data_IF_152112155790
#
_entry.id   IF_152112155790
#
_cell.length_a   1.000
_cell.length_b   1.000
_cell.length_c   1.000
_cell.angle_alpha   90.00
_cell.angle_beta   90.00
_cell.angle_gamma   90.00
#
_symmetry.space_group_name_H-M   'P 1'
#
loop_
_entity.id
_entity.type
_entity.pdbx_description
1 polymer ?
#
# COMPACT_ATOMS: atom_id res chain seq x y z
N UNK A 1 27.87 13.81 -1.02
CA UNK A 1 27.18 14.38 -0.95
C UNK A 1 26.16 15.35 -0.67
N UNK A 2 25.95 16.57 -0.91
CA UNK A 2 24.88 17.01 -0.40
C UNK A 2 23.57 17.60 -1.99
N UNK A 3 22.19 16.69 -1.94
CA UNK A 3 21.56 17.17 -2.92
C UNK A 3 20.38 18.24 -2.87
N UNK A 4 20.45 18.30 -1.41
CA UNK A 4 19.20 19.45 -1.20
C UNK A 4 19.92 20.41 0.00
N UNK A 5 20.91 21.03 -0.43
CA UNK A 5 22.22 21.96 0.46
C UNK A 5 20.85 22.87 1.10
N UNK A 6 20.37 23.74 0.64
CA UNK A 6 19.13 24.88 0.89
C UNK A 6 18.20 24.34 1.81
N UNK A 7 17.97 22.79 2.28
CA UNK A 7 16.74 22.42 2.59
C UNK A 7 17.06 21.85 4.29
N UNK A 8 17.23 22.54 5.15
CA UNK A 8 16.94 22.00 6.44
C UNK A 8 16.22 20.47 6.79
N UNK A 9 16.32 19.42 7.83
CA UNK A 9 15.51 18.53 7.80
C UNK A 9 13.70 19.41 8.47
N UNK A 10 12.90 18.78 7.84
CA UNK A 10 11.51 19.60 7.82
C UNK A 10 11.14 18.73 9.55
N UNK A 11 10.78 20.18 9.58
CA UNK A 11 10.06 20.05 11.76
C UNK A 11 8.43 20.77 11.57
N UNK A 12 8.13 19.93 12.76
CA UNK A 12 6.83 20.24 12.65
C UNK A 12 6.76 22.16 13.40
N UNK A 13 6.01 22.41 12.97
CA UNK A 13 5.70 24.43 13.15
C UNK A 13 4.26 24.73 13.68
N UNK A 14 3.47 23.78 13.48
CA UNK A 14 2.36 23.83 14.16
C UNK A 14 1.36 24.69 12.47
N UNK A 15 0.03 24.46 12.84
CA UNK A 15 -1.05 24.68 12.19
C UNK A 15 -1.09 26.19 11.46
N UNK A 16 -0.35 26.70 11.91
CA UNK A 16 -0.42 28.36 11.89
C UNK A 16 0.94 29.08 10.62
N UNK A 17 2.00 27.75 10.77
CA UNK A 17 3.26 28.38 10.13
C UNK A 17 2.79 28.61 8.41
N UNK A 18 3.30 29.36 7.70
CA UNK A 18 3.85 29.80 6.57
C UNK A 18 4.65 29.38 6.00
N UNK A 19 5.70 28.71 6.55
CA UNK A 19 6.77 28.00 5.99
C UNK A 19 6.73 26.48 5.33
N UNK A 20 6.69 26.86 4.15
CA UNK A 20 6.33 25.75 2.63
C UNK A 20 6.78 24.58 3.46
N UNK A 21 8.23 24.49 4.16
CA UNK A 21 8.95 23.32 4.34
C UNK A 21 9.36 23.29 5.80
N UNK A 22 7.82 22.70 6.12
CA UNK A 22 7.42 22.43 7.50
C UNK A 22 6.48 22.27 7.55
N UNK A 23 6.25 20.49 8.64
CA UNK A 23 4.85 20.04 9.27
C UNK A 23 4.04 20.89 9.58
N UNK A 24 2.77 20.92 9.33
CA UNK A 24 1.71 21.89 9.85
C UNK A 24 1.18 20.78 11.15
N UNK A 25 1.05 19.62 10.89
CA UNK A 25 0.32 18.71 11.88
C UNK A 25 0.70 17.16 12.49
N UNK A 26 1.74 17.17 11.48
CA UNK A 26 2.62 16.05 11.61
C UNK A 26 4.09 16.19 12.89
N UNK A 27 3.68 15.67 13.95
CA UNK A 27 4.59 15.88 15.31
C UNK A 27 4.64 14.32 15.28
N UNK A 28 6.34 13.92 15.03
CA UNK A 28 6.61 12.40 15.44
C UNK A 28 6.90 11.93 16.66
N UNK A 29 6.73 12.60 17.74
CA UNK A 29 6.48 12.23 18.89
C UNK A 29 5.45 12.84 19.79
N UNK A 30 4.43 13.29 19.47
CA UNK A 30 3.00 13.79 19.23
C UNK A 30 2.66 12.22 19.50
N UNK A 31 1.99 12.00 21.09
CA UNK A 31 1.38 10.52 21.25
C UNK A 31 -0.73 10.78 21.10
N UNK A 32 -0.94 10.18 19.75
CA UNK A 32 -2.47 10.04 20.02
C UNK A 32 -3.26 8.33 20.50
N UNK A 33 -4.00 7.91 21.28
CA UNK A 33 -4.02 6.87 21.38
C UNK A 33 -3.68 5.89 22.15
N UNK A 34 -2.55 6.89 23.19
CA UNK A 34 -1.26 6.09 23.94
C UNK A 34 -0.10 5.49 22.87
N UNK A 35 -0.28 6.03 21.74
CA UNK A 35 0.82 5.56 20.77
C UNK A 35 1.51 7.36 19.92
N UNK A 36 2.52 6.60 19.71
CA UNK A 36 3.38 8.03 18.69
C UNK A 36 2.82 8.21 17.55
N UNK A 37 2.71 9.49 16.65
CA UNK A 37 2.39 9.25 15.25
C UNK A 37 3.35 8.52 14.51
N UNK A 38 4.28 8.60 14.43
CA UNK A 38 5.29 7.87 13.95
C UNK A 38 5.22 5.90 14.06
N UNK A 39 5.14 5.81 15.17
CA UNK A 39 4.57 4.46 15.46
C UNK A 39 3.12 4.18 14.53
N UNK A 40 2.03 5.24 14.47
CA UNK A 40 1.03 4.73 13.80
C UNK A 40 0.89 4.80 12.22
N UNK A 41 1.74 5.56 11.80
CA UNK A 41 1.73 6.15 10.25
C UNK A 41 2.90 5.38 9.87
N UNK A 42 4.04 4.93 10.95
CA UNK A 42 5.14 4.03 9.90
C UNK A 42 5.36 4.51 8.72
N UNK A 43 5.62 5.50 8.02
CA UNK A 43 5.38 6.60 6.83
C UNK A 43 6.86 5.98 5.97
N UNK A 44 6.20 5.07 4.71
CA UNK A 44 7.62 4.90 3.97
C UNK A 44 7.56 5.89 3.08
N UNK A 45 8.95 6.04 2.37
CA UNK A 45 9.05 6.34 0.78
C UNK A 45 9.32 5.45 -0.47
N UNK A 46 8.40 5.97 -1.33
CA UNK A 46 8.54 5.11 -2.36
C UNK A 46 10.22 5.12 -3.28
N UNK A 47 10.51 4.40 -3.91
CA UNK A 47 11.66 4.77 -4.56
C UNK A 47 11.66 4.51 -5.50
N UNK A 48 10.67 4.14 -6.51
CA UNK A 48 10.62 4.24 -7.86
C UNK A 48 9.79 5.47 -8.47
N UNK A 49 8.85 6.35 -7.63
CA UNK A 49 8.44 7.55 -7.69
C UNK A 49 8.87 8.68 -7.61
N UNK A 50 9.88 8.46 -6.30
CA UNK A 50 10.73 9.89 -5.52
C UNK A 50 11.86 9.66 -6.78
N UNK A 51 12.69 8.36 -7.09
CA UNK A 51 14.21 8.32 -7.79
C UNK A 51 14.15 8.08 -9.39
N UNK A 52 13.33 7.42 -9.84
CA UNK A 52 13.25 7.05 -11.28
C UNK A 52 12.28 7.77 -12.03
N UNK A 53 11.09 7.99 -11.51
CA UNK A 53 10.36 8.94 -12.09
C UNK A 53 10.93 10.34 -12.50
N UNK A 54 10.85 10.13 -14.40
CA UNK A 54 11.23 11.25 -14.58
C UNK A 54 9.99 12.46 -15.36
N UNK A 55 8.99 11.97 -15.37
CA UNK A 55 8.25 13.02 -15.59
C UNK A 55 7.53 12.40 -16.91
N UNK A 56 7.88 12.32 -17.52
CA UNK A 56 7.14 11.04 -19.08
C UNK A 56 5.60 10.67 -18.39
N UNK A 57 4.98 10.71 -19.63
CA UNK A 57 3.83 10.15 -19.92
C UNK A 57 4.04 9.60 -21.12
N UNK A 58 2.43 8.95 -21.94
CA UNK A 58 2.40 8.62 -22.74
C UNK A 58 2.32 9.19 -24.02
N UNK A 59 2.19 10.71 -23.76
CA UNK A 59 2.32 11.74 -24.52
C UNK A 59 3.61 12.34 -25.14
N UNK A 60 4.07 12.70 -23.66
CA UNK A 60 5.03 13.61 -23.65
C UNK A 60 6.97 13.15 -22.89
N UNK A 61 7.67 13.09 -23.47
CA UNK A 61 9.15 13.33 -22.70
C UNK A 61 9.65 13.50 -21.57
N UNK A 62 10.38 13.20 -20.91
CA UNK A 62 10.96 13.53 -19.29
C UNK A 62 11.31 15.35 -19.03
N UNK A 63 10.72 15.02 -17.87
CA UNK A 63 10.94 16.93 -17.61
C UNK A 63 11.42 17.65 -15.90
N UNK A 64 11.68 15.99 -15.11
CA UNK A 64 11.57 15.94 -14.10
C UNK A 64 13.35 16.91 -14.46
N UNK A 65 14.38 17.52 -13.18
CA UNK A 65 14.91 18.40 -13.32
C UNK A 65 15.67 17.16 -11.75
N UNK A 66 16.47 16.53 -11.87
CA UNK A 66 17.58 15.86 -10.95
C UNK A 66 18.59 16.18 -11.31
N UNK A 67 19.56 15.97 -10.31
CA UNK A 67 21.07 16.26 -9.78
C UNK A 67 21.85 15.20 -9.49
N UNK A 68 21.18 14.10 -9.33
CA UNK A 68 21.83 12.61 -9.03
C UNK A 68 22.46 12.19 -10.59
N UNK A 69 21.88 12.35 -11.31
CA UNK A 69 22.95 11.43 -12.75
C UNK A 69 24.40 11.50 -12.38
N UNK A 70 25.02 10.50 -13.17
CA UNK A 70 26.32 10.64 -12.93
C UNK A 70 26.51 9.81 -14.82
N UNK A 71 27.81 9.24 -14.83
CA UNK A 71 28.49 9.11 -15.54
C UNK A 71 28.30 7.48 -16.52
N UNK A 72 27.80 6.68 -15.13
CA UNK A 72 27.31 5.41 -15.91
C UNK A 72 26.40 5.56 -14.77
N UNK A 73 25.38 4.19 -15.49
CA UNK A 73 24.37 3.81 -14.64
C UNK A 73 24.21 3.81 -12.80
N UNK A 74 25.12 2.94 -13.21
CA UNK A 74 25.82 2.21 -11.54
C UNK A 74 26.17 3.56 -10.77
N UNK A 75 26.72 4.77 -11.43
CA UNK A 75 27.08 5.39 -10.62
C UNK A 75 25.91 6.92 -10.10
N UNK A 76 24.65 6.83 -11.01
CA UNK A 76 23.52 7.22 -11.04
C UNK A 76 23.00 6.66 -9.65
N UNK A 77 22.79 5.08 -9.91
CA UNK A 77 22.82 4.45 -9.53
C UNK A 77 22.80 4.46 -7.44
N UNK A 78 24.08 5.02 -7.67
CA UNK A 78 24.83 4.83 -5.96
C UNK A 78 24.27 6.47 -5.62
N UNK A 79 24.29 7.27 -6.65
CA UNK A 79 23.96 8.99 -6.27
C UNK A 79 22.54 8.65 -5.81
N UNK A 80 21.80 8.11 -6.62
CA UNK A 80 20.18 7.91 -6.02
C UNK A 80 20.28 7.61 -4.67
N UNK A 81 21.26 6.47 -4.32
CA UNK A 81 20.61 6.19 -2.84
C UNK A 81 21.48 7.43 -2.01
N UNK A 82 22.24 7.66 -2.10
CA UNK A 82 22.83 8.79 -1.41
C UNK A 82 21.94 10.17 -1.44
N UNK A 83 20.57 10.47 -2.39
CA UNK A 83 20.21 11.23 -2.62
C UNK A 83 18.73 11.42 -1.61
N UNK A 84 18.27 9.44 -1.61
CA UNK A 84 17.60 8.78 -1.18
C UNK A 84 16.91 9.18 0.31
N UNK A 85 18.53 8.69 0.69
CA UNK A 85 17.98 8.54 1.95
C UNK A 85 18.45 9.89 2.96
N UNK A 86 18.61 10.77 1.97
CA UNK A 86 18.86 12.45 3.00
C UNK A 86 17.44 13.00 2.04
N UNK A 87 16.54 12.88 1.63
CA UNK A 87 15.23 13.08 1.65
C UNK A 87 14.39 12.44 2.72
N UNK A 88 14.76 10.77 2.80
CA UNK A 88 14.22 10.14 4.08
C UNK A 88 14.60 10.83 5.45
N UNK A 89 15.65 11.19 5.79
CA UNK A 89 16.11 12.53 6.69
C UNK A 89 15.95 13.16 7.33
N UNK A 90 15.48 14.03 5.85
CA UNK A 90 14.92 15.43 5.84
C UNK A 90 13.60 15.44 6.24
N UNK A 91 12.62 14.37 5.69
CA UNK A 91 11.57 14.29 5.96
C UNK A 91 11.01 13.57 7.24
N UNK A 92 12.15 12.77 8.10
CA UNK A 92 11.87 11.89 9.42
C UNK A 92 11.25 10.67 8.84
N UNK A 93 11.24 10.09 7.86
CA UNK A 93 10.47 8.83 7.55
C UNK A 93 11.52 7.66 8.03
N UNK A 94 10.95 6.62 8.49
CA UNK A 94 11.32 5.59 9.37
C UNK A 94 12.22 4.54 8.15
N UNK A 95 11.09 4.50 7.17
CA UNK A 95 10.63 3.45 6.50
C UNK A 95 11.13 4.02 4.50
N UNK A 96 11.51 2.69 3.83
CA UNK A 96 10.98 2.67 2.24
C UNK A 96 10.71 1.51 1.77
N UNK A 97 10.39 2.15 0.43
CA UNK A 97 9.84 0.90 -0.23
C UNK A 97 10.68 0.60 -1.63
N UNK A 98 11.05 -0.48 -2.27
CA UNK A 98 11.83 -0.22 -3.63
C UNK A 98 11.56 -2.02 -4.63
N UNK A 99 11.64 -1.76 -5.80
CA UNK A 99 11.67 -2.65 -6.72
C UNK A 99 13.43 -3.16 -7.10
N UNK A 100 13.16 -3.97 -7.09
CA UNK A 100 15.14 -4.73 -8.01
C UNK A 100 15.46 -3.50 -8.70
N UNK A 101 14.83 -3.26 -9.59
CA UNK A 101 14.88 -2.76 -10.66
C UNK A 101 15.51 -0.70 -10.47
N UNK A 102 14.62 -0.56 -9.63
CA UNK A 102 14.50 1.10 -9.13
C UNK A 102 16.19 1.47 -8.55
N UNK A 103 16.49 0.41 -7.79
CA UNK A 103 17.98 0.38 -7.41
C UNK A 103 19.14 0.19 -7.83
N UNK A 104 19.22 -0.74 -8.77
CA UNK A 104 20.52 -1.47 -9.46
C UNK A 104 20.07 -1.83 -10.96
N UNK A 105 20.93 -0.79 -11.59
CA UNK A 105 21.08 -1.20 -13.36
C UNK A 105 21.01 -2.84 -13.91
N UNK A 106 19.76 -3.16 -14.74
CA UNK A 106 19.71 -4.23 -15.34
C UNK A 106 21.20 -4.99 -16.03
N UNK A 107 21.90 -4.53 -16.17
CA UNK A 107 22.77 -5.53 -17.00
C UNK A 107 22.41 -6.02 -18.35
N UNK A 108 23.21 -6.32 -18.81
CA UNK A 108 23.13 -7.26 -19.75
C UNK A 108 22.41 -9.04 -19.91
N UNK A 109 22.49 -9.39 -18.93
CA UNK A 109 22.40 -10.95 -17.94
C UNK A 109 22.37 -10.89 -16.41
N UNK A 110 20.93 -11.69 -16.44
CA UNK A 110 20.45 -11.97 -15.19
C UNK A 110 21.60 -11.99 -13.81
N UNK A 111 22.98 -12.89 -14.11
CA UNK A 111 23.85 -12.53 -13.60
C UNK A 111 24.70 -11.06 -13.11
N UNK A 112 24.47 -10.28 -14.06
CA UNK A 112 25.10 -9.10 -13.78
C UNK A 112 24.44 -8.29 -13.45
N UNK A 113 22.85 -8.46 -13.11
CA UNK A 113 21.73 -8.10 -12.42
C UNK A 113 21.68 -8.26 -11.16
N UNK A 114 22.30 -9.24 -10.70
CA UNK A 114 22.13 -9.93 -9.74
C UNK A 114 23.78 -9.41 -8.67
N UNK A 115 24.44 -8.94 -9.38
CA UNK A 115 26.00 -8.50 -9.37
C UNK A 115 25.83 -6.86 -8.89
N UNK A 116 25.06 -6.37 -9.58
CA UNK A 116 24.25 -4.78 -9.36
C UNK A 116 23.70 -4.88 -8.51
N UNK A 117 22.93 -5.80 -7.99
CA UNK A 117 21.57 -5.87 -6.82
C UNK A 117 22.64 -5.75 -6.04
N UNK A 118 23.50 -6.57 -5.87
CA UNK A 118 24.93 -6.68 -4.76
C UNK A 118 24.75 -5.84 -4.07
N UNK A 119 25.96 -5.06 -5.02
CA UNK A 119 26.57 -3.46 -4.99
C UNK A 119 26.32 -2.44 -4.36
N UNK A 120 24.64 -2.06 -4.81
CA UNK A 120 23.87 -1.18 -4.92
C UNK A 120 23.13 -1.73 -2.95
N UNK A 121 22.72 -3.14 -3.09
CA UNK A 121 21.90 -3.30 -1.41
C UNK A 121 23.08 -3.03 0.17
N UNK A 122 24.37 -3.65 -0.76
CA UNK A 122 25.50 -3.71 0.13
C UNK A 122 25.43 -2.04 0.70
N UNK A 123 25.98 -0.97 0.13
CA UNK A 123 25.71 0.38 -0.10
C UNK A 123 24.47 0.81 0.59
N UNK A 124 23.22 0.86 0.63
CA UNK A 124 21.64 0.89 0.86
C UNK A 124 21.82 0.31 2.41
N UNK A 125 22.41 -1.06 2.78
CA UNK A 125 22.69 -1.17 3.86
C UNK A 125 23.47 -0.43 4.78
N UNK A 126 24.67 -0.05 4.23
CA UNK A 126 25.30 0.71 4.84
C UNK A 126 24.52 2.02 5.45
N UNK A 127 24.09 2.92 4.64
CA UNK A 127 22.60 3.89 4.91
C UNK A 127 21.63 3.59 5.98
N UNK A 128 21.63 2.44 5.84
CA UNK A 128 20.32 2.13 7.08
C UNK A 128 21.04 1.89 8.20
N UNK A 129 22.19 1.16 8.68
CA UNK A 129 23.15 1.05 9.75
C UNK A 129 23.81 2.79 10.37
N UNK A 130 23.86 3.31 8.99
CA UNK A 130 24.34 4.94 9.43
C UNK A 130 23.06 5.66 9.91
N UNK A 131 21.95 5.88 9.35
CA UNK A 131 20.94 6.47 9.61
C UNK A 131 19.82 5.85 10.36
N UNK A 132 19.68 5.03 10.82
CA UNK A 132 18.35 4.65 11.10
C UNK A 132 16.88 3.77 10.42
N UNK A 133 16.80 4.17 9.17
CA UNK A 133 15.90 3.84 8.65
C UNK A 133 15.98 2.99 7.90
N UNK A 134 14.89 2.13 7.64
CA UNK A 134 14.48 0.29 7.77
C UNK A 134 13.61 0.16 6.24
N UNK A 135 14.31 -0.91 5.91
CA UNK A 135 13.05 -1.36 5.01
C UNK A 135 11.89 -2.03 5.02
N UNK A 136 10.78 -1.26 4.74
CA UNK A 136 9.25 -1.78 5.13
C UNK A 136 9.07 -2.75 4.46
N UNK A 137 9.53 -2.44 2.88
CA UNK A 137 9.34 -3.55 1.95
C UNK A 137 10.12 -3.51 0.78
N UNK A 138 10.65 -4.94 -0.11
CA UNK A 138 11.02 -4.70 -1.33
C UNK A 138 10.30 -5.58 -2.28
N UNK A 139 10.04 -5.71 -3.70
CA UNK A 139 9.82 -6.15 -4.39
C UNK A 139 10.18 -6.40 -5.11
N UNK A 140 9.86 -7.28 -6.38
CA UNK A 140 11.01 -7.68 -7.97
C UNK A 140 9.64 -6.78 -8.91
N UNK A 141 10.25 -5.78 -9.86
CA UNK A 141 9.30 -5.74 -10.97
C UNK A 141 9.42 -6.67 -12.14
N UNK A 142 8.40 -7.05 -11.92
CA UNK A 142 8.36 -8.59 -13.17
C UNK A 142 7.43 -7.62 -14.43
N UNK A 143 7.34 -6.94 -14.55
CA UNK A 143 6.16 -5.27 -15.18
C UNK A 143 6.65 -5.12 -16.33
N UNK A 144 7.66 -4.16 -16.35
CA UNK A 144 8.43 -3.77 -17.19
C UNK A 144 9.14 -3.76 -18.44
N UNK A 145 10.21 -4.75 -17.87
CA UNK A 145 10.99 -5.67 -19.67
C UNK A 145 10.02 -6.52 -20.39
N UNK A 146 10.77 -6.30 -21.64
CA UNK A 146 9.61 -6.90 -22.55
C UNK A 146 9.39 -8.00 -22.40
N UNK A 147 9.95 -9.24 -21.61
CA UNK A 147 10.13 -10.60 -21.82
C UNK A 147 8.65 -10.56 -20.95
N UNK A 148 8.16 -9.75 -20.11
CA UNK A 148 7.09 -10.00 -19.18
C UNK A 148 5.94 -9.60 -19.96
N UNK A 149 5.78 -9.13 -21.05
CA UNK A 149 4.84 -8.80 -22.16
C UNK A 149 3.40 -9.96 -21.56
N UNK A 150 3.65 -10.92 -21.39
CA UNK A 150 2.52 -12.08 -21.82
C UNK A 150 2.14 -12.42 -19.99
N UNK A 151 2.52 -11.62 -18.85
CA UNK A 151 2.90 -11.89 -17.71
C UNK A 151 4.21 -12.59 -16.94
N UNK A 152 4.15 -12.98 -16.03
CA UNK A 152 5.36 -13.11 -15.36
C UNK A 152 5.06 -14.65 -14.62
N UNK A 153 4.20 -14.62 -14.11
CA UNK A 153 4.05 -15.76 -12.94
C UNK A 153 2.27 -16.78 -13.95
N UNK A 154 1.67 -15.66 -14.30
CA UNK A 154 0.81 -16.34 -15.49
C UNK A 154 1.09 -16.25 -17.07
N UNK A 155 2.60 -16.49 -17.32
CA UNK A 155 2.79 -15.99 -18.71
C UNK A 155 2.56 -17.83 -19.16
N UNK A 156 2.66 -17.65 -20.60
CA UNK A 156 2.56 -18.65 -21.15
C UNK A 156 3.57 -19.17 -21.82
N UNK A 157 5.01 -18.60 -21.09
CA UNK A 157 6.37 -19.66 -21.56
C UNK A 157 7.06 -19.51 -20.14
N UNK A 158 7.64 -20.70 -19.79
CA UNK A 158 8.14 -21.23 -18.60
C UNK A 158 9.61 -20.75 -18.67
N UNK A 159 10.18 -20.49 -19.93
CA UNK A 159 11.33 -19.59 -19.64
C UNK A 159 11.05 -18.33 -18.39
N UNK A 160 10.09 -17.63 -19.16
CA UNK A 160 9.61 -16.77 -18.24
C UNK A 160 9.60 -16.28 -17.12
N UNK A 161 8.61 -17.89 -16.82
CA UNK A 161 8.61 -18.32 -14.99
C UNK A 161 9.57 -18.17 -15.10
N UNK A 162 10.28 -18.97 -15.02
CA UNK A 162 11.93 -19.23 -14.16
C UNK A 162 12.81 -18.11 -13.89
N UNK A 163 12.90 -17.31 -14.82
CA UNK A 163 13.73 -16.05 -15.01
C UNK A 163 12.36 -15.05 -14.04
N UNK A 164 11.59 -14.54 -13.60
CA UNK A 164 10.52 -14.51 -12.57
C UNK A 164 10.82 -15.18 -11.03
N UNK A 165 10.70 -16.16 -11.44
CA UNK A 165 11.30 -17.09 -9.98
C UNK A 165 12.56 -16.48 -9.51
N UNK A 166 13.43 -16.51 -10.23
CA UNK A 166 14.51 -16.74 -10.08
C UNK A 166 14.78 -14.80 -9.29
N UNK A 167 14.39 -13.70 -9.79
CA UNK A 167 14.12 -12.33 -9.39
C UNK A 167 13.23 -12.74 -8.02
N UNK A 168 12.03 -13.51 -7.90
CA UNK A 168 11.88 -13.34 -6.45
C UNK A 168 12.94 -14.07 -5.50
N UNK A 169 13.48 -15.21 -6.03
CA UNK A 169 14.26 -15.33 -4.79
C UNK A 169 15.35 -14.71 -4.35
N UNK A 170 16.28 -13.79 -5.53
CA UNK A 170 16.87 -12.46 -5.54
C UNK A 170 16.51 -11.69 -4.06
N UNK A 171 15.01 -11.09 -4.45
CA UNK A 171 14.54 -10.19 -3.74
C UNK A 171 14.40 -10.78 -2.39
N UNK A 172 14.07 -11.77 -2.14
CA UNK A 172 13.87 -12.63 -0.52
C UNK A 172 15.45 -12.85 0.03
N UNK A 173 16.41 -13.12 -0.59
CA UNK A 173 18.20 -13.07 0.01
C UNK A 173 18.12 -11.52 0.36
N UNK A 174 17.46 -10.12 -1.01
CA UNK A 174 18.36 -8.97 -0.29
C UNK A 174 17.62 -8.66 0.59
N UNK A 175 15.73 -9.11 0.73
CA UNK A 175 14.95 -9.17 2.06
C UNK A 175 15.60 -9.31 3.43
N UNK A 176 16.02 -10.33 3.42
CA UNK A 176 16.60 -11.16 4.49
C UNK A 176 17.89 -10.67 4.53
N UNK A 177 18.95 -9.73 3.67
CA UNK A 177 19.98 -8.95 3.73
C UNK A 177 19.77 -7.35 4.56
N UNK A 178 18.74 -6.53 4.05
CA UNK A 178 18.10 -5.88 4.68
C UNK A 178 17.33 -5.00 5.95
N UNK A 179 16.83 -7.07 6.22
CA UNK A 179 15.61 -6.90 7.53
C UNK A 179 14.58 -6.77 6.85
N UNK A 180 13.79 -6.77 5.75
CA UNK A 180 12.70 -6.30 5.03
C UNK A 180 11.85 -6.90 6.11
N UNK A 181 10.38 -6.43 6.65
CA UNK A 181 9.60 -6.69 7.43
C UNK A 181 8.25 -7.74 6.67
N UNK A 182 8.42 -6.84 5.27
CA UNK A 182 7.21 -7.33 4.45
C UNK A 182 7.76 -7.46 2.84
N UNK A 183 7.22 -8.00 1.95
CA UNK A 183 7.48 -8.84 0.86
C UNK A 183 6.69 -8.75 0.01
N UNK A 184 6.12 -7.53 -1.04
CA UNK A 184 5.47 -7.37 -2.02
C UNK A 184 5.03 -7.99 -3.02
N UNK A 185 4.05 -8.65 -3.44
CA UNK A 185 3.63 -8.68 -5.20
C UNK A 185 2.39 -7.87 -5.93
N UNK A 186 2.74 -7.11 -6.36
CA UNK A 186 2.02 -6.23 -7.33
C UNK A 186 1.85 -7.21 -8.67
N UNK A 187 0.55 -7.16 -9.07
CA UNK A 187 0.70 -8.34 -10.36
C UNK A 187 0.45 -7.62 -11.31
N UNK A 188 1.11 -6.51 -12.02
CA UNK A 188 1.10 -5.40 -13.15
C UNK A 188 0.93 -6.32 -14.09
N UNK A 189 1.76 -7.61 -14.93
CA UNK A 189 1.43 -8.34 -15.75
C UNK A 189 0.54 -9.53 -15.51
N UNK A 190 -0.21 -9.59 -14.55
CA UNK A 190 -0.76 -10.97 -13.75
C UNK A 190 -1.86 -10.72 -14.21
N UNK A 191 -2.50 -10.76 -15.17
CA UNK A 191 -3.78 -10.51 -15.79
C UNK A 191 -3.70 -11.09 -17.22
N UNK A 192 -4.68 -10.38 -18.19
CA UNK A 192 -5.07 -10.69 -19.44
C UNK A 192 -5.38 -9.19 -20.42
N UNK A 193 -4.84 -9.26 -21.50
CA UNK A 193 -5.55 -8.29 -22.76
C UNK A 193 -6.83 -8.70 -23.24
N UNK A 194 -6.66 -9.99 -23.61
CA UNK A 194 -8.14 -10.88 -24.33
C UNK A 194 -8.08 -12.30 -23.59
N UNK A 195 -9.40 -12.51 -23.34
CA UNK A 195 -9.76 -14.03 -23.26
C UNK A 195 -9.86 -14.83 -24.29
N UNK A 196 -9.59 -14.33 -25.62
CA UNK A 196 -9.60 -15.36 -26.35
C UNK A 196 -8.02 -16.34 -26.86
N UNK A 197 -7.61 -15.68 -25.84
CA UNK A 197 -5.69 -16.78 -25.89
C UNK A 197 -5.41 -17.15 -24.46
N UNK A 198 -6.41 -16.82 -23.48
CA UNK A 198 -6.10 -16.93 -22.10
C UNK A 198 -6.78 -18.08 -21.50
N UNK A 199 -5.86 -19.20 -20.76
CA UNK A 199 -6.92 -20.37 -19.98
C UNK A 199 -6.50 -19.75 -18.18
N UNK A 200 -7.36 -18.43 -17.77
CA UNK A 200 -7.26 -18.42 -17.01
C UNK A 200 -6.65 -18.98 -15.58
N UNK A 201 -7.55 -20.34 -15.52
CA UNK A 201 -7.51 -21.04 -14.55
C UNK A 201 -5.77 -21.77 -14.04
N UNK A 202 -5.67 -21.91 -15.71
CA UNK A 202 -4.01 -22.29 -15.61
C UNK A 202 -2.94 -21.54 -14.90
N UNK A 203 -3.32 -20.30 -15.71
CA UNK A 203 -2.37 -19.15 -15.42
C UNK A 203 -2.31 -18.96 -13.57
N UNK A 204 -3.54 -18.59 -13.29
CA UNK A 204 -3.93 -18.55 -11.81
C UNK A 204 -3.29 -19.43 -10.54
N UNK A 205 -3.41 -20.75 -11.45
CA UNK A 205 -2.77 -21.90 -10.54
C UNK A 205 -1.26 -22.22 -10.58
N UNK A 206 -0.78 -21.08 -11.63
CA UNK A 206 0.77 -21.21 -11.89
C UNK A 206 0.90 -19.63 -11.15
N UNK A 207 0.30 -19.09 -10.70
CA UNK A 207 0.58 -17.79 -9.91
C UNK A 207 0.74 -18.07 -8.72
N UNK A 208 -0.23 -19.13 -8.12
CA UNK A 208 -0.19 -19.62 -6.69
C UNK A 208 0.62 -20.80 -6.95
N UNK A 209 1.42 -21.37 -7.57
CA UNK A 209 2.90 -22.22 -7.30
C UNK A 209 3.87 -21.41 -7.13
N UNK A 210 4.26 -20.30 -7.77
CA UNK A 210 5.08 -19.15 -7.40
C UNK A 210 4.89 -18.47 -6.13
N UNK A 211 3.97 -18.47 -5.94
CA UNK A 211 3.84 -18.41 -4.38
C UNK A 211 4.12 -19.22 -3.23
N UNK A 212 3.65 -20.24 -3.35
CA UNK A 212 4.08 -21.71 -2.71
C UNK A 212 5.85 -21.72 -2.31
N UNK A 213 6.25 -21.30 -3.91
CA UNK A 213 8.04 -21.43 -3.61
C UNK A 213 8.18 -20.32 -3.09
N UNK A 214 7.86 -18.87 -2.92
CA UNK A 214 8.56 -18.06 -2.45
C UNK A 214 8.40 -18.15 -0.64
N UNK A 215 7.20 -18.51 -0.16
CA UNK A 215 7.08 -18.95 0.95
C UNK A 215 7.76 -20.51 1.49
N UNK A 216 8.10 -21.18 0.66
CA UNK A 216 9.27 -22.73 1.27
C UNK A 216 10.16 -22.06 0.77
N UNK A 217 10.56 -20.83 0.07
CA UNK A 217 12.40 -20.35 -0.08
C UNK A 217 12.45 -19.53 1.07
N UNK A 218 11.53 -18.94 2.01
CA UNK A 218 11.15 -18.03 3.01
C UNK A 218 11.54 -18.62 4.27
N UNK A 219 11.09 -19.95 4.20
CA UNK A 219 11.54 -20.72 5.27
C UNK A 219 12.73 -21.23 5.58
N UNK A 220 12.81 -21.61 3.88
CA UNK A 220 14.44 -22.30 3.77
C UNK A 220 15.55 -21.46 3.96
N UNK A 221 15.30 -20.46 3.82
CA UNK A 221 16.62 -19.06 4.26
C UNK A 221 15.96 -18.52 5.77
N UNK A 222 14.72 -19.16 6.45
CA UNK A 222 14.90 -18.34 8.16
C UNK A 222 14.50 -16.97 7.70
N UNK A 223 14.31 -16.72 6.88
CA UNK A 223 13.32 -15.29 6.46
C UNK A 223 12.05 -15.43 5.91
N UNK A 224 10.98 -15.15 6.76
CA UNK A 224 9.82 -15.40 6.51
C UNK A 224 8.79 -13.45 6.41
N UNK A 225 9.04 -12.57 5.79
CA UNK A 225 8.25 -11.07 6.00
C UNK A 225 6.92 -11.64 5.56
N UNK A 226 6.11 -10.72 6.11
CA UNK A 226 4.79 -10.58 5.72
C UNK A 226 4.89 -10.60 4.33
N UNK A 227 3.91 -11.71 3.66
CA UNK A 227 3.68 -11.85 2.32
C UNK A 227 2.55 -10.54 2.23
N UNK A 228 2.71 -10.04 0.72
CA UNK A 228 1.58 -8.50 0.72
C UNK A 228 1.27 -9.01 -1.25
N UNK A 229 0.17 -9.38 -0.89
CA UNK A 229 -1.26 -9.17 -2.55
C UNK A 229 -1.10 -7.34 -2.62
N UNK A 230 -1.32 -7.00 -3.92
CA UNK A 230 -1.36 -5.37 -3.67
C UNK A 230 -2.39 -5.59 -4.88
N UNK A 231 -3.68 -5.22 -4.09
CA UNK A 231 -5.22 -5.44 -5.59
C UNK A 231 -4.94 -3.94 -6.25
N UNK A 232 -5.32 -4.67 -7.83
CA UNK A 232 -5.54 -3.49 -8.49
C UNK A 232 -6.54 -3.96 -9.75
N UNK A 233 -7.59 -3.58 -10.52
CA UNK A 233 -8.70 -4.01 -11.20
C UNK A 233 -7.95 -4.40 -12.76
N UNK A 234 -6.59 -3.30 -12.96
CA UNK A 234 -6.64 -3.13 -14.78
C UNK A 234 -5.53 -2.66 -14.33
N UNK A 235 -5.07 -1.91 -15.57
CA UNK A 235 -3.67 -1.05 -16.18
C UNK A 235 -2.26 -1.87 -15.33
N UNK A 236 -1.53 -2.08 -16.71
CA UNK A 236 -0.97 -2.17 -18.02
C UNK A 236 -1.99 -3.41 -18.27
N UNK A 237 -2.99 -4.75 -17.78
CA UNK A 237 -3.85 -5.24 -18.35
C UNK A 237 -5.12 -5.00 -18.43
N UNK A 238 -5.65 -5.40 -19.55
CA UNK A 238 -7.26 -5.44 -19.50
C UNK A 238 -8.45 -5.85 -18.10
N UNK A 239 -7.68 -7.01 -17.72
CA UNK A 239 -8.03 -7.26 -16.23
C UNK A 239 -7.31 -7.95 -15.72
N UNK A 240 -6.42 -8.07 -14.16
CA UNK A 240 -5.99 -8.27 -13.36
C UNK A 240 -6.20 -8.73 -12.94
N UNK A 241 -5.87 -10.00 -12.13
CA UNK A 241 -6.45 -11.45 -11.82
C UNK A 241 -6.94 -10.79 -10.19
N UNK A 242 -6.21 -10.31 -9.23
CA UNK A 242 -5.97 -9.47 -7.79
C UNK A 242 -6.61 -8.25 -7.98
N UNK A 243 -8.17 -8.40 -8.69
CA UNK A 243 -8.99 -7.29 -8.62
C UNK A 243 -9.04 -6.16 -7.97
N UNK A 244 -9.39 -7.01 -6.97
CA UNK A 244 -10.04 -5.77 -5.30
C UNK A 244 -9.62 -6.48 -4.01
N UNK A 245 -9.89 -6.63 -3.24
CA UNK A 245 -9.76 -7.02 -2.06
C UNK A 245 -10.40 -8.39 -1.59
N UNK A 246 -11.77 -8.39 -2.02
CA UNK A 246 -12.36 -9.02 -1.93
C UNK A 246 -12.24 -10.62 -2.69
N UNK A 247 -11.86 -10.28 -3.62
CA UNK A 247 -11.30 -11.19 -5.32
C UNK A 247 -10.18 -11.61 -5.14
N UNK A 248 -8.93 -11.08 -4.05
CA UNK A 248 -7.62 -11.36 -3.68
C UNK A 248 -7.75 -12.21 -2.53
N UNK A 249 -8.58 -11.63 -2.18
CA UNK A 249 -8.83 -12.85 -0.73
C UNK A 249 -9.46 -14.21 -1.35
N UNK A 250 -10.52 -14.08 -2.07
CA UNK A 250 -11.25 -15.55 -2.86
C UNK A 250 -9.95 -16.12 -3.31
N UNK A 251 -8.82 -15.51 -4.00
CA UNK A 251 -7.49 -16.49 -4.27
C UNK A 251 -6.62 -16.74 -3.61
N UNK A 252 -6.62 -16.37 -2.47
CA UNK A 252 -5.86 -16.81 -1.20
C UNK A 252 -6.25 -17.99 -0.18
N UNK A 253 -7.63 -17.74 -0.25
CA UNK A 253 -8.17 -18.66 0.40
C UNK A 253 -8.43 -19.73 -0.77
N UNK A 254 -9.00 -19.71 -1.77
CA UNK A 254 -8.83 -21.38 -3.27
C UNK A 254 -7.73 -21.90 -2.70
N UNK A 255 -6.49 -21.02 -2.76
CA UNK A 255 -5.33 -21.73 -2.89
C UNK A 255 -4.61 -22.57 -1.61
N UNK A 256 -5.34 -21.98 -0.51
CA UNK A 256 -4.69 -22.46 0.89
C UNK A 256 -3.65 -21.42 1.23
N UNK A 257 -3.49 -20.15 0.78
CA UNK A 257 -2.14 -18.97 1.40
C UNK A 257 -2.86 -18.31 2.16
N UNK A 258 -3.89 -18.65 3.08
CA UNK A 258 -4.08 -17.79 4.26
C UNK A 258 -3.02 -18.54 5.43
N UNK A 259 -2.45 -17.29 6.12
CA UNK A 259 -1.54 -17.24 7.15
C UNK A 259 -0.29 -16.65 6.81
N UNK A 260 0.19 -16.65 5.62
CA UNK A 260 1.54 -16.28 4.50
C UNK A 260 0.82 -14.89 3.92
N UNK A 261 -0.32 -14.35 3.44
CA UNK A 261 -0.12 -13.60 2.66
C UNK A 261 -1.61 -12.76 3.21
N UNK A 262 -1.10 -11.80 2.90
CA UNK A 262 -2.28 -10.51 3.51
C UNK A 262 -2.38 -9.34 2.32
N UNK A 263 -2.83 -8.33 2.38
CA UNK A 263 -3.37 -7.21 1.07
C UNK A 263 -1.89 -6.30 1.67
N UNK A 264 -1.43 -5.54 0.71
CA UNK A 264 -0.98 -4.39 0.34
C UNK A 264 -2.07 -3.40 -0.13
N UNK A 265 -2.89 -2.65 0.09
CA UNK A 265 -4.27 -2.09 -0.19
C UNK A 265 -3.75 -0.22 -0.58
N UNK A 266 -4.19 0.34 -1.98
CA UNK A 266 -3.57 1.46 -2.51
C UNK A 266 -5.11 2.11 -3.24
N UNK A 267 -5.27 3.38 -2.30
CA UNK A 267 -6.27 3.68 -2.66
C UNK A 267 -6.67 4.68 -4.29
N UNK A 268 -5.87 4.50 -5.31
CA UNK A 268 -5.98 4.83 -6.35
C UNK A 268 -6.28 3.82 -7.12
N UNK A 269 -5.72 2.27 -6.68
CA UNK A 269 -6.24 1.09 -6.64
C UNK A 269 -7.74 0.61 -6.82
N UNK A 270 -8.17 1.19 -5.27
CA UNK A 270 -9.42 0.60 -5.09
C UNK A 270 -10.82 1.73 -5.79
N UNK A 271 -10.14 3.19 -5.72
CA UNK A 271 -11.06 3.71 -6.33
C UNK A 271 -10.95 3.83 -7.95
N UNK A 272 -10.28 2.67 -8.69
CA UNK A 272 -10.07 2.52 -10.14
C UNK A 272 -11.25 0.97 -10.06
N UNK A 273 -11.18 0.55 -9.37
CA UNK A 273 -12.32 -0.74 -8.90
C UNK A 273 -13.75 0.08 -9.27
N UNK A 274 -13.67 0.32 -8.77
CA UNK A 274 -15.34 1.30 -8.32
C UNK A 274 -15.31 1.37 -6.82
N UNK A 275 -14.49 1.08 -5.61
CA UNK A 275 -14.65 0.90 -4.52
C UNK A 275 -14.57 2.56 -3.82
N UNK A 276 -14.96 2.61 -2.70
CA UNK A 276 -13.70 3.79 -1.46
C UNK A 276 -12.58 2.51 -0.86
N UNK A 277 -11.38 3.76 -0.58
CA UNK A 277 -10.67 3.51 0.00
C UNK A 277 -10.77 2.91 1.87
N UNK A 278 -11.55 3.20 2.66
CA UNK A 278 -11.95 2.68 3.44
C UNK A 278 -12.94 1.02 3.40
N UNK A 279 -13.86 1.22 2.14
CA UNK A 279 -14.60 -0.39 1.54
C UNK A 279 -13.29 -1.58 1.86
N UNK A 280 -12.20 -1.22 1.11
CA UNK A 280 -11.29 -1.97 1.01
C UNK A 280 -10.16 -2.75 2.10
N UNK A 281 -10.12 -1.27 2.56
CA UNK A 281 -9.60 -1.72 4.31
C UNK A 281 -10.50 -2.42 5.21
N UNK A 282 -11.83 -2.58 5.26
CA UNK A 282 -12.81 -3.01 5.83
C UNK A 282 -12.90 -4.28 5.59
N UNK A 283 -12.70 -4.61 3.94
CA UNK A 283 -12.99 -5.77 3.70
C UNK A 283 -11.83 -6.79 4.25
N UNK A 284 -10.40 -6.27 3.85
CA UNK A 284 -9.20 -6.52 4.41
C UNK A 284 -9.30 -6.95 6.27
N UNK A 285 -9.58 -6.34 6.92
CA UNK A 285 -9.66 -6.44 8.47
C UNK A 285 -10.87 -7.65 8.73
N UNK A 286 -12.23 -7.55 7.54
CA UNK A 286 -12.89 -8.31 8.41
C UNK A 286 -12.61 -10.14 7.33
N UNK A 287 -11.31 -10.22 7.01
CA UNK A 287 -10.70 -11.17 7.09
C UNK A 287 -9.16 -11.49 7.92
N UNK A 288 -8.78 -10.54 8.87
CA UNK A 288 -7.60 -10.32 9.28
C UNK A 288 -6.68 -10.24 8.39
N UNK A 289 -6.85 -9.86 7.14
CA UNK A 289 -5.61 -9.62 6.05
C UNK A 289 -5.26 -8.18 5.85
N UNK A 290 -5.48 -7.28 6.62
CA UNK A 290 -4.78 -6.21 6.22
C UNK A 290 -3.58 -6.07 6.89
N UNK A 291 -2.42 -5.46 5.95
CA UNK A 291 -1.39 -5.84 5.79
C UNK A 291 -0.78 -4.51 6.27
N UNK A 292 -0.59 -4.01 4.77
CA UNK A 292 -0.10 -2.59 4.55
C UNK A 292 -0.79 -1.60 3.46
N UNK A 293 -0.51 -0.35 3.85
CA UNK A 293 -0.90 0.39 2.91
C UNK A 293 -0.03 1.42 2.01
N UNK A 294 -0.61 1.58 0.72
CA UNK A 294 0.25 2.40 -0.48
C UNK A 294 -0.85 3.54 -0.18
N UNK A 295 -0.07 4.85 0.18
CA UNK A 295 -1.15 5.80 0.47
C UNK A 295 -1.17 7.23 -0.73
N UNK A 296 -2.05 6.77 -1.40
CA UNK A 296 -1.79 8.05 -2.69
C UNK A 296 -3.68 8.61 -3.06
N UNK A 297 -3.83 8.87 -3.74
CA UNK A 297 -5.25 9.29 -4.27
C UNK A 297 -5.27 8.60 -5.91
N UNK A 298 -6.35 9.08 -6.59
CA UNK A 298 -7.28 8.80 -7.83
C UNK A 298 -7.85 10.40 -7.55
N UNK A 299 -8.07 10.39 -9.37
CA UNK A 299 -8.98 11.06 -9.85
C UNK A 299 -10.20 10.64 -10.17
N UNK A 300 -11.01 10.29 -9.40
CA UNK A 300 -12.15 9.79 -9.82
C UNK A 300 -13.11 10.16 -11.34
N UNK A 301 -12.39 11.42 -11.61
CA UNK A 301 -12.85 11.33 -13.33
C UNK A 301 -11.84 10.93 -14.48
N UNK A 302 -10.69 10.78 -13.87
CA UNK A 302 -9.99 9.88 -15.01
C UNK A 302 -9.56 8.66 -14.14
N UNK A 303 -9.85 7.16 -15.57
CA UNK A 303 -10.27 5.78 -15.71
C UNK A 303 -8.23 5.23 -15.91
N UNK A 304 -7.47 5.29 -15.02
CA UNK A 304 -6.06 5.46 -15.06
C UNK A 304 -5.38 6.03 -13.00
N UNK A 305 -4.53 5.06 -13.27
CA UNK A 305 -3.66 5.81 -12.11
C UNK A 305 -2.85 6.81 -12.17
N UNK A 306 -3.33 7.94 -11.21
CA UNK A 306 -2.98 9.34 -11.30
C UNK A 306 -1.34 9.17 -10.25
N UNK A 307 -1.50 8.22 -9.25
CA UNK A 307 -0.45 8.12 -8.55
C UNK A 307 -0.15 9.31 -7.34
N UNK A 308 -1.49 10.32 -7.36
CA UNK A 308 -1.42 11.46 -6.63
C UNK A 308 -1.19 11.32 -5.00
N UNK A 309 -0.19 12.32 -4.37
CA UNK A 309 -0.15 12.65 -3.38
C UNK A 309 -1.53 12.60 -2.26
N UNK A 310 -1.79 12.24 -1.44
CA UNK A 310 -3.02 12.06 -1.02
C UNK A 310 -3.44 13.36 -0.02
N UNK A 311 -4.45 14.18 -0.36
CA UNK A 311 -4.86 15.46 0.19
C UNK A 311 -5.89 15.44 0.79
N UNK A 312 -7.05 14.79 0.25
CA UNK A 312 -8.35 14.80 1.01
C UNK A 312 -8.08 14.09 2.34
N UNK A 313 -8.33 14.89 3.35
CA UNK A 313 -8.87 14.66 4.65
C UNK A 313 -9.95 13.78 5.28
N UNK A 314 -10.96 14.29 4.90
CA UNK A 314 -12.01 13.28 4.35
C UNK A 314 -11.99 11.74 4.14
N UNK A 315 -11.33 11.41 3.38
CA UNK A 315 -10.93 9.81 2.98
C UNK A 315 -10.30 9.27 3.42
N UNK A 316 -8.77 9.98 3.75
CA UNK A 316 -8.01 9.54 5.02
C UNK A 316 -8.24 9.02 6.74
N UNK A 317 -9.37 10.12 6.87
CA UNK A 317 -9.76 10.22 8.17
C UNK A 317 -10.58 8.84 8.29
N UNK A 318 -11.36 8.46 7.23
CA UNK A 318 -11.87 6.73 6.97
C UNK A 318 -11.05 5.66 7.21
N UNK A 319 -9.96 6.05 6.05
CA UNK A 319 -8.86 4.84 6.03
C UNK A 319 -8.19 4.21 7.22
N UNK A 320 -8.01 5.50 8.79
CA UNK A 320 -6.97 5.47 9.53
C UNK A 320 -7.95 5.37 10.30
N UNK A 321 -9.74 5.34 10.06
CA UNK A 321 -10.19 4.87 11.46
C UNK A 321 -10.07 3.21 11.42
N UNK A 322 -10.84 2.54 9.84
CA UNK A 322 -10.47 1.09 9.50
C UNK A 322 -9.10 0.74 10.19
N UNK A 323 -8.11 1.15 10.06
CA UNK A 323 -6.73 1.09 10.50
C UNK A 323 -6.70 1.08 11.77
N UNK A 324 -6.93 1.78 12.97
CA UNK A 324 -7.25 1.95 14.38
C UNK A 324 -8.29 0.69 14.81
N UNK A 325 -9.51 0.26 14.14
CA UNK A 325 -10.32 -0.47 14.51
C UNK A 325 -9.57 -2.40 14.45
N UNK A 326 -8.06 -2.44 13.86
CA UNK A 326 -7.56 -3.16 12.82
C UNK A 326 -6.48 -3.30 14.24
N UNK A 327 -6.66 -2.29 14.94
CA UNK A 327 -5.19 -2.16 15.79
C UNK A 327 -4.16 -1.64 15.17
N UNK A 328 -3.85 -1.09 14.39
CA UNK A 328 -3.08 0.00 13.82
C UNK A 328 -2.51 -1.29 12.37
N UNK A 329 -1.12 -0.77 11.91
CA UNK A 329 -0.64 -1.08 10.19
C UNK A 329 0.26 -2.42 10.47
N UNK A 330 1.05 -2.20 11.67
CA UNK A 330 2.64 -2.97 11.67
C UNK A 330 1.85 -4.06 11.35
N UNK A 331 3.35 -5.28 10.82
CA UNK A 331 4.13 -4.93 10.29
C UNK A 331 4.06 -3.92 9.16
N UNK A 332 3.20 -3.98 8.53
CA UNK A 332 2.96 -2.73 7.02
C UNK A 332 3.25 -1.19 7.62
N UNK A 333 3.03 -0.86 6.65
CA UNK A 333 3.14 1.25 7.22
C UNK A 333 2.47 1.57 6.07
N UNK A 334 3.07 3.00 6.07
CA UNK A 334 1.80 3.58 4.90
C UNK A 334 3.07 3.90 4.08
N UNK A 335 2.84 3.70 3.34
CA UNK A 335 4.06 4.06 1.87
C UNK A 335 3.21 5.03 1.22
N UNK A 336 4.21 6.27 0.33
CA UNK A 336 4.02 6.68 -0.40
C UNK A 336 4.36 6.36 -1.55
N UNK A 337 2.86 5.47 -2.56
CA UNK A 337 2.82 5.25 -3.30
C UNK A 337 2.42 5.86 -4.62
N UNK A 338 3.38 7.80 -4.40
CA UNK A 338 3.07 8.89 -4.94
C UNK A 338 3.99 9.62 -5.72
N UNK A 339 3.74 9.91 -7.15
CA UNK A 339 4.62 10.95 -8.15
C UNK A 339 4.35 12.17 -7.58
N UNK A 340 5.22 12.88 -7.55
CA UNK A 340 4.94 14.61 -8.40
C UNK A 340 4.53 14.92 -9.64
N UNK A 341 3.21 15.67 -9.27
CA UNK A 341 3.15 16.12 -10.80
C UNK A 341 3.88 16.15 -11.52
N UNK A 342 3.82 16.01 -13.28
CA UNK A 342 4.64 16.65 -14.12
C UNK A 342 4.87 17.73 -14.07
N UNK A 343 3.98 18.82 -14.31
CA UNK A 343 4.49 20.16 -13.99
C UNK A 343 5.40 20.58 -12.40
N UNK A 344 5.65 19.68 -11.61
CA UNK A 344 6.34 19.99 -10.27
C UNK A 344 7.11 19.26 -10.22
N UNK A 345 8.33 19.51 -11.12
CA UNK A 345 9.76 19.38 -12.37
C UNK A 345 10.61 19.68 -10.89
N UNK A 346 10.89 20.28 -10.32
CA UNK A 346 11.83 20.76 -9.52
C UNK A 346 12.31 19.49 -8.49
N UNK A 347 13.38 20.04 -7.83
CA UNK A 347 13.94 18.96 -6.71
C UNK A 347 13.31 19.03 -5.28
N UNK A 348 13.02 20.07 -4.83
CA UNK A 348 12.14 20.80 -3.92
C UNK A 348 10.95 19.74 -3.64
N UNK A 349 10.11 20.14 -4.93
CA UNK A 349 8.89 19.37 -5.33
C UNK A 349 8.88 18.33 -4.82
N UNK A 350 9.63 17.46 -4.25
CA UNK A 350 10.00 16.02 -4.21
C UNK A 350 10.02 16.11 -2.61
N UNK A 351 10.00 17.17 -1.83
CA UNK A 351 10.11 17.20 -0.07
C UNK A 351 8.29 18.26 -0.14
N UNK A 352 8.03 18.68 -0.93
CA UNK A 352 6.97 19.45 -0.86
C UNK A 352 5.65 18.10 -0.86
N UNK A 353 5.76 17.38 -2.08
CA UNK A 353 4.76 16.87 -1.88
C UNK A 353 4.70 15.40 -0.53
N UNK A 354 5.54 15.03 -0.43
CA UNK A 354 5.66 14.26 0.82
C UNK A 354 5.22 15.08 2.00
N UNK A 355 5.61 15.99 2.06
CA UNK A 355 5.00 17.06 3.35
C UNK A 355 3.28 17.05 3.06
N UNK A 356 2.97 17.06 2.03
CA UNK A 356 1.36 17.52 2.08
C UNK A 356 1.50 16.10 2.18
N UNK A 357 1.11 14.79 1.81
CA UNK A 357 0.89 13.40 2.00
C UNK A 357 1.28 13.24 3.80
N UNK A 358 2.20 13.52 4.08
CA UNK A 358 2.63 13.12 5.74
C UNK A 358 1.40 14.02 6.33
N UNK A 359 1.30 15.10 6.48
CA UNK A 359 0.43 16.04 7.21
C UNK A 359 -1.17 15.83 7.18
N UNK A 360 -1.61 15.20 5.85
CA UNK A 360 -2.61 14.95 5.51
C UNK A 360 -2.95 13.48 6.28
N UNK A 361 -2.09 12.44 6.43
CA UNK A 361 -2.49 11.38 6.73
C UNK A 361 -2.17 12.09 8.55
N UNK A 362 -1.33 12.81 8.99
CA UNK A 362 -1.48 13.35 10.55
C UNK A 362 -2.34 14.05 10.89
N UNK A 363 -3.32 14.57 10.33
CA UNK A 363 -4.34 15.16 10.25
C UNK A 363 -5.70 14.55 10.65
N UNK A 364 -5.51 13.41 9.28
CA UNK A 364 -6.50 12.18 9.82
C UNK A 364 -6.30 11.17 10.72
N UNK A 365 -5.29 11.31 11.25
CA UNK A 365 -5.07 10.41 12.48
C UNK A 365 -5.66 10.95 13.80
N UNK A 366 -5.45 12.08 13.60
CA UNK A 366 -6.03 12.75 15.25
C UNK A 366 -7.94 12.91 15.11
N UNK A 367 -8.29 12.97 13.59
CA UNK A 367 -9.75 13.05 13.07
C UNK A 367 -10.42 11.89 13.57
N UNK A 368 -9.33 10.35 13.04
CA UNK A 368 -10.15 9.45 13.02
C UNK A 368 -9.70 8.91 14.84
N UNK A 369 -8.80 9.43 15.26
CA UNK A 369 -8.44 9.29 17.08
C UNK A 369 -9.73 9.26 17.77
N UNK A 370 -10.34 11.02 17.32
CA UNK A 370 -11.58 11.90 18.53
C UNK A 370 -12.91 11.20 17.81
N UNK A 371 -13.13 10.24 17.13
CA UNK A 371 -13.96 9.50 16.16
C UNK A 371 -14.33 8.34 17.44
N UNK A 372 -12.81 7.71 17.53
CA UNK A 372 -13.01 6.18 18.71
C UNK A 372 -13.29 7.18 19.98
N UNK A 373 -12.20 7.96 20.50
CA UNK A 373 -12.49 8.33 21.95
C UNK A 373 -13.95 9.10 21.90
N UNK A 374 -14.51 9.43 21.68
CA UNK A 374 -15.96 9.88 21.53
C UNK A 374 -17.05 8.47 21.26
N UNK A 375 -16.57 7.40 20.50
CA UNK A 375 -16.98 5.82 20.05
C UNK A 375 -18.62 6.52 19.45
N UNK A 376 -18.50 7.62 18.58
CA UNK A 376 -19.53 8.25 18.11
C UNK A 376 -20.01 6.91 16.28
N UNK A 377 -19.24 6.37 16.03
CA UNK A 377 -19.21 5.24 15.39
C UNK A 377 -19.74 4.11 15.67
N UNK A 378 -19.16 3.58 17.16
CA UNK A 378 -19.45 2.16 17.78
C UNK A 378 -20.76 2.61 18.31
N UNK A 379 -21.46 3.64 19.13
CA UNK A 379 -22.16 3.77 19.31
C UNK A 379 -23.55 3.85 18.18
N UNK A 380 -23.28 4.20 17.06
CA UNK A 380 -24.02 4.32 15.60
C UNK A 380 -23.88 2.70 15.09
N UNK A 381 -22.89 1.82 15.45
CA UNK A 381 -23.11 0.45 15.28
C UNK A 381 -24.22 -0.40 16.42
N UNK A 382 -23.52 -0.27 17.21
CA UNK A 382 -24.15 -0.97 18.30
C UNK A 382 -25.76 -0.87 18.76
N UNK A 383 -26.56 0.34 18.33
CA UNK A 383 -27.73 0.79 18.44
C UNK A 383 -28.25 0.25 16.91
N UNK A 384 -28.00 0.12 16.08
CA UNK A 384 -28.08 -0.42 14.75
C UNK A 384 -28.73 -2.18 14.60
N UNK A 385 -27.52 -2.47 15.26
CA UNK A 385 -27.94 -4.37 15.30
C UNK A 385 -27.85 -4.89 16.46
N UNK A 386 -28.82 -3.49 17.83
CA UNK A 386 -29.13 -4.11 18.85
C UNK A 386 -30.28 -5.34 18.80
N UNK A 387 -31.41 -5.33 18.00
CA UNK A 387 -31.78 -5.98 18.07
C UNK A 387 -30.97 -7.79 18.09
N UNK A 388 -30.00 -7.60 17.43
CA UNK A 388 -29.28 -9.08 17.64
C UNK A 388 -28.81 -9.52 18.69
N UNK A 389 -28.74 -8.45 19.51
CA UNK A 389 -28.13 -8.91 21.00
C UNK A 389 -29.09 -9.12 22.20
N UNK A 390 -30.57 -9.76 21.53
CA UNK A 390 -31.55 -10.23 22.48
C UNK A 390 -32.53 -11.05 22.00
N UNK A 391 -33.68 -11.63 22.40
CA UNK A 391 -34.48 -12.09 22.29
C UNK A 391 -34.38 -13.20 20.98
N UNK A 392 -35.08 -12.98 20.34
CA UNK A 392 -34.88 -13.63 18.63
C UNK A 392 -33.48 -13.59 17.92
N UNK A 393 -32.91 -12.37 17.97
CA UNK A 393 -32.10 -12.14 17.31
C UNK A 393 -30.50 -12.62 18.11
N UNK A 394 -30.84 -12.72 19.21
CA UNK A 394 -29.62 -13.59 19.65
C UNK A 394 -29.94 -14.86 19.82
N UNK A 395 -30.92 -15.67 19.64
CA UNK A 395 -30.91 -17.27 18.95
C UNK A 395 -30.40 -17.36 17.74
N UNK A 396 -30.87 -16.57 16.89
CA UNK A 396 -30.02 -16.73 15.17
C UNK A 396 -28.93 -16.44 15.58
N UNK A 397 -27.80 -15.36 16.15
CA UNK A 397 -26.29 -15.41 15.99
C UNK A 397 -25.66 -16.87 16.68
N UNK A 398 -26.46 -17.37 17.84
CA UNK A 398 -25.95 -18.56 18.38
C UNK A 398 -26.21 -19.91 17.72
N UNK A 399 -26.64 -19.43 16.25
CA UNK A 399 -26.93 -20.89 15.76
C UNK A 399 -28.14 -21.77 16.40
N UNK A 400 -29.59 -21.27 17.08
CA UNK A 400 -29.90 -21.98 17.58
C UNK A 400 -31.75 -22.36 17.11
N UNK A 401 -31.89 -21.46 16.02
CA UNK A 401 -32.94 -21.30 14.90
C UNK A 401 -32.46 -21.89 13.94
N UNK A 402 -33.76 -22.07 13.12
CA UNK A 402 -34.34 -22.55 12.00
C UNK A 402 -35.09 -22.21 11.04
N UNK A 403 -34.99 -22.36 9.55
CA UNK A 403 -36.54 -21.75 8.84
C UNK A 403 -37.66 -22.06 9.15
N UNK A 404 -37.75 -23.16 9.74
CA UNK A 404 -39.14 -23.41 10.80
C UNK A 404 -39.29 -22.68 11.58
N UNK A 405 -38.77 -22.58 12.78
CA UNK A 405 -39.00 -22.05 14.16
C UNK A 405 -38.66 -20.65 13.52
N UNK A 406 -38.01 -19.94 12.63
CA UNK A 406 -37.91 -18.68 12.12
C UNK A 406 -39.31 -17.91 11.50
N UNK A 407 -40.08 -18.77 10.74
CA UNK A 407 -41.04 -19.19 10.36
C UNK A 407 -42.40 -19.21 11.14
N UNK A 408 -42.23 -19.83 12.34
CA UNK A 408 -43.45 -20.12 13.24
C UNK A 408 -43.25 -18.47 13.88
N UNK A 409 -41.73 -18.19 14.50
CA UNK A 409 -42.12 -16.51 15.27
C UNK A 409 -42.73 -15.45 14.03
N UNK A 410 -42.08 -15.30 12.81
CA UNK A 410 -42.67 -14.26 11.82
C UNK A 410 -43.97 -14.48 11.94
N UNK A 411 -44.98 -15.75 11.66
CA UNK A 411 -46.70 -15.78 11.13
C UNK A 411 -46.82 -15.52 13.05
N UNK A 412 -46.43 -15.45 14.27
CA UNK A 412 -46.81 -14.67 15.47
C UNK A 412 -46.04 -13.67 15.32
N UNK A 413 -45.62 -12.36 14.80
CA UNK A 413 -44.95 -11.62 14.96
C UNK A 413 -45.03 -10.60 13.52
N UNK A 414 -46.49 -10.41 12.86
CA UNK A 414 -46.76 -9.85 11.51
C UNK A 414 -46.65 -8.13 11.38
N UNK A 415 -45.91 -7.74 12.77
CA UNK A 415 -45.71 -5.85 12.76
C UNK A 415 -44.39 -5.52 13.03
N UNK A 416 -43.54 -5.35 12.01
CA UNK A 416 -42.10 -4.65 11.85
C UNK A 416 -41.94 -3.22 12.30
N UNK A 417 -41.21 -2.88 13.12
CA UNK A 417 -41.09 -1.76 13.08
C UNK A 417 -39.83 -1.38 12.46
N UNK A 418 -39.41 -0.32 11.71
CA UNK A 418 -38.38 -0.38 11.52
C UNK A 418 -37.42 1.51 11.69
N UNK A 419 -36.51 1.72 12.23
CA UNK A 419 -35.50 3.12 12.45
C UNK A 419 -35.01 3.09 11.12
N UNK A 420 -35.30 4.45 11.71
CA UNK A 420 -33.87 5.83 10.04
C UNK A 420 -32.57 5.25 10.37
N UNK A 421 -32.00 5.09 9.28
CA UNK A 421 -30.19 5.34 9.94
C UNK A 421 -30.29 6.66 10.23
N UNK A 422 -30.82 8.14 9.68
CA UNK A 422 -30.61 9.14 9.82
C UNK A 422 -29.06 9.68 9.24
N UNK A 423 -28.54 8.64 7.77
CA UNK A 423 -27.31 8.96 7.30
C UNK A 423 -26.66 10.53 7.18
N UNK A 424 -27.97 11.42 6.37
CA UNK A 424 -27.61 13.01 6.29
C UNK A 424 -26.95 13.38 7.92
N UNK A 425 -27.20 12.90 8.91
CA UNK A 425 -26.73 13.50 10.13
C UNK A 425 -25.37 13.02 10.49
N UNK A 426 -25.23 11.63 10.16
CA UNK A 426 -24.24 10.59 10.82
C UNK A 426 -23.63 11.47 9.24
N UNK A 427 -23.01 12.02 8.64
CA UNK A 427 -22.06 12.64 7.37
C UNK A 427 -21.97 13.74 7.74
N UNK A 428 -22.91 14.81 8.32
CA UNK A 428 -22.73 16.08 8.82
C UNK A 428 -22.18 15.73 10.08
N UNK A 429 -22.34 15.28 11.01
CA UNK A 429 -21.62 15.36 12.10
C UNK A 429 -20.02 14.42 11.92
N UNK A 430 -19.54 13.65 11.16
CA UNK A 430 -18.36 13.35 10.71
C UNK A 430 -17.29 14.29 10.22
N UNK A 431 -17.93 15.61 9.32
CA UNK A 431 -17.43 16.60 9.19
C UNK A 431 -16.89 17.53 10.45
N UNK A 432 -17.76 17.27 11.52
CA UNK A 432 -17.38 18.32 13.55
C UNK A 432 -16.11 17.27 13.59
N UNK A 433 -15.47 16.44 13.03
CA UNK A 433 -14.17 15.59 13.45
C UNK A 433 -13.12 16.17 12.80
N UNK A 434 -13.60 17.32 11.28
CA UNK A 434 -12.38 17.05 10.46
C UNK A 434 -11.80 18.63 10.31
N UNK A 435 -12.35 19.44 11.30
CA UNK A 435 -11.71 20.57 11.61
C UNK A 435 -11.73 21.09 12.78
#
# INVERSE_FOLDING_TARGET
MTYFPEIEKIRYEGPKTDNMLAFRHYDAEEVVLGKKMKDHLRFAIAYWHTMTQDGSDPFGAPVNKRTWIGDTEMETAKNRVEAFFEICEKLGAEFFCFHDVDVAPAGETLEEFFQNLDEITDLIKEKMEQTGIKLLWNTANMFSHPRFNNGAASTNNAEVYAYAAAQVKKGLDISKKLGGENYVFWGGREGYETLLNTDMKFEQDNIARLFKMAIAYGEKIGHKPQFLLEPKPKEPSKHQYDFDAATTMAFIQHYGLEGDFKLNLEANHATLAGHTFEHEIAVARSYNALGSLDANQGDMLLGWDTDEFPTNVFDSTLALYEVLENGGIAPGGINFDSKVRRSSFEMEDLLLAHIAGMDTYARALKAAAKLKEDRFLDELKEKRYASFQEGIGAKIVADEENLETLTDYALAHDQIELESSHIEYVKSRLNDYLF
#
